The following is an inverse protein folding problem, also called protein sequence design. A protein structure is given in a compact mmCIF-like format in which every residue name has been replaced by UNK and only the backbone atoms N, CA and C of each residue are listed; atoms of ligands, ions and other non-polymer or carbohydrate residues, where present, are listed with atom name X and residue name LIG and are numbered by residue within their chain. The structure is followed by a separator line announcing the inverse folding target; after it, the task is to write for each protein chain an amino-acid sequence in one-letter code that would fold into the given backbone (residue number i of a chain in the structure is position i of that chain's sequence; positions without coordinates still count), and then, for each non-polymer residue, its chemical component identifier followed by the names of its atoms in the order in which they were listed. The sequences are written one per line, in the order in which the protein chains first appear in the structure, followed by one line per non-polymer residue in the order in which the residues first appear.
data_IF_032816829070
#
_entry.id   IF_032816829070
#
_cell.length_a   1.000
_cell.length_b   1.000
_cell.length_c   1.000
_cell.angle_alpha   90.00
_cell.angle_beta   90.00
_cell.angle_gamma   90.00
#
_symmetry.space_group_name_H-M   'P 1'
#
loop_
_entity.id
_entity.type
_entity.pdbx_description
1 polymer ?
#
# COMPACT_ATOMS: atom_id res chain seq x y z
N UNK A 1 -4.84 15.99 -4.51
CA UNK A 1 -3.39 14.91 -3.57
C UNK A 1 -4.09 14.66 -2.58
N UNK A 2 -3.91 16.05 -1.57
CA UNK A 2 -4.32 15.72 -0.10
C UNK A 2 -5.67 14.92 0.21
N UNK A 3 -6.35 14.48 -0.50
CA UNK A 3 -7.83 13.58 -0.48
C UNK A 3 -7.26 12.18 -0.37
N UNK A 4 -6.18 11.91 -1.10
CA UNK A 4 -5.86 10.44 -1.64
C UNK A 4 -5.09 10.10 -0.03
N UNK A 5 -3.84 10.53 0.55
CA UNK A 5 -3.31 11.03 1.15
C UNK A 5 -4.32 10.81 2.60
N UNK A 6 -5.03 11.52 2.90
CA UNK A 6 -5.61 11.67 3.63
C UNK A 6 -7.05 9.87 3.68
N UNK A 7 -7.49 9.52 3.24
CA UNK A 7 -8.02 8.58 3.34
C UNK A 7 -7.19 7.55 2.94
N UNK A 8 -5.71 7.40 2.81
CA UNK A 8 -4.81 6.45 3.05
C UNK A 8 -4.19 6.14 4.40
N UNK A 9 -4.24 7.32 5.14
CA UNK A 9 -4.41 7.33 6.73
C UNK A 9 -5.16 6.94 7.41
N UNK A 10 -6.45 6.81 6.45
CA UNK A 10 -8.00 6.38 7.77
C UNK A 10 -8.09 5.12 6.97
N UNK A 11 -7.19 4.48 6.35
CA UNK A 11 -7.55 3.30 6.11
C UNK A 11 -6.43 2.55 6.83
N UNK A 12 -5.47 2.92 6.95
CA UNK A 12 -4.23 2.37 8.27
C UNK A 12 -4.80 2.66 9.23
N UNK A 13 -5.51 3.60 9.52
CA UNK A 13 -5.69 3.44 11.02
C UNK A 13 -7.44 2.59 11.42
N UNK A 14 -7.97 2.52 10.56
CA UNK A 14 -8.99 1.00 10.42
C UNK A 14 -8.07 0.25 10.62
N UNK A 15 -7.79 0.03 10.27
CA UNK A 15 -6.74 -1.43 10.15
C UNK A 15 -5.88 -1.57 11.08
N UNK A 16 -5.61 -0.69 11.72
CA UNK A 16 -4.78 -1.10 12.90
C UNK A 16 -5.92 -0.78 14.21
N UNK A 17 -6.66 -0.26 13.81
CA UNK A 17 -7.97 -0.30 14.95
C UNK A 17 -9.17 -1.26 15.54
N UNK A 18 -9.03 -1.57 13.97
CA UNK A 18 -9.57 -3.61 13.99
C UNK A 18 -8.80 -4.75 14.22
N UNK A 19 -7.87 -4.28 14.90
CA UNK A 19 -6.60 -5.42 15.06
C UNK A 19 -5.44 -6.63 13.73
N UNK A 20 -5.96 -5.48 12.66
CA UNK A 20 -5.76 -6.81 11.65
C UNK A 20 -4.26 -6.83 11.27
N UNK A 21 -4.50 -8.20 11.91
CA UNK A 21 -2.55 -8.25 11.27
C UNK A 21 -2.81 -8.08 9.57
N UNK A 22 -2.03 -7.29 8.81
CA UNK A 22 -1.19 -7.18 8.01
C UNK A 22 -0.43 -8.22 7.62
N UNK A 23 -0.32 -8.87 8.52
CA UNK A 23 0.54 -10.68 8.13
C UNK A 23 -0.26 -11.67 7.87
N UNK A 24 -1.60 -11.43 8.47
CA UNK A 24 -2.31 -12.60 8.46
C UNK A 24 -3.35 -12.33 7.22
N UNK A 25 -3.34 -11.07 6.77
CA UNK A 25 -4.07 -10.65 5.16
C UNK A 25 -3.02 -11.35 4.33
N UNK A 26 -1.80 -11.17 4.45
CA UNK A 26 -1.28 -11.70 3.04
C UNK A 26 -0.82 -13.21 3.77
N UNK A 27 -1.00 -13.66 4.35
CA UNK A 27 -0.65 -15.10 4.59
C UNK A 27 -2.21 -15.85 4.29
N UNK A 28 -3.12 -14.92 4.51
CA UNK A 28 -4.00 -15.96 3.93
C UNK A 28 -4.35 -15.81 1.74
N UNK A 29 -4.90 -18.01 2.02
CA UNK A 29 -5.33 -17.64 0.38
C UNK A 29 -5.67 -16.45 -0.84
N UNK A 30 -6.56 -15.93 -0.10
CA UNK A 30 -7.01 -15.18 -1.08
C UNK A 30 -5.92 -14.00 -1.13
N UNK A 31 -5.36 -13.12 0.10
CA UNK A 31 -3.95 -12.44 0.01
C UNK A 31 -3.42 -12.67 -0.74
N UNK A 32 -2.90 -14.03 -0.31
CA UNK A 32 -1.44 -14.60 -1.47
C UNK A 32 -1.77 -14.68 -2.94
N UNK A 33 -3.11 -14.82 -3.55
CA UNK A 33 -3.82 -14.63 -4.77
C UNK A 33 -3.71 -13.22 -5.18
N UNK A 34 -3.79 -12.12 -4.48
CA UNK A 34 -4.11 -10.45 -4.69
C UNK A 34 -3.00 -9.91 -4.37
N UNK A 35 -2.05 -10.43 -3.64
CA UNK A 35 -0.85 -9.73 -2.98
C UNK A 35 0.13 -9.08 -3.88
N UNK A 36 0.37 -9.70 -5.21
CA UNK A 36 1.04 -9.78 -6.03
C UNK A 36 0.90 -8.49 -6.80
N UNK A 37 -0.37 -8.16 -6.66
CA UNK A 37 -0.86 -7.26 -7.42
C UNK A 37 -0.84 -6.27 -6.70
N UNK A 38 -1.17 -5.93 -5.26
CA UNK A 38 -0.94 -4.92 -4.28
C UNK A 38 0.42 -4.78 -4.76
N UNK A 39 1.44 -5.53 -4.22
CA UNK A 39 2.76 -4.89 -4.37
C UNK A 39 2.97 -4.56 -5.81
N UNK A 40 2.64 -4.59 -6.54
CA UNK A 40 2.66 -4.20 -8.20
C UNK A 40 2.57 -2.93 -7.98
N UNK A 41 1.28 -2.70 -7.85
CA UNK A 41 0.60 -1.19 -7.82
C UNK A 41 1.29 -0.31 -6.48
N UNK A 42 1.99 -0.69 -5.16
CA UNK A 42 2.83 -0.09 -4.37
C UNK A 42 4.01 0.05 -5.05
N UNK A 43 4.53 -0.48 -6.20
CA UNK A 43 5.95 -0.68 -6.08
C UNK A 43 6.09 0.51 -7.56
N UNK A 44 5.11 0.26 -8.44
CA UNK A 44 4.33 1.41 -9.24
C UNK A 44 4.09 2.80 -8.49
N UNK A 45 3.27 2.93 -7.58
CA UNK A 45 3.27 4.31 -6.48
C UNK A 45 4.78 4.74 -6.50
N UNK A 46 5.36 3.70 -5.97
CA UNK A 46 6.51 4.53 -5.03
C UNK A 46 7.49 4.93 -6.23
N UNK A 47 7.61 4.20 -7.26
CA UNK A 47 8.28 4.53 -8.39
C UNK A 47 7.70 5.97 -8.95
N UNK A 48 6.46 6.17 -9.06
CA UNK A 48 5.86 7.60 -9.28
C UNK A 48 6.24 8.53 -8.36
N UNK A 49 6.19 8.36 -7.05
CA UNK A 49 6.36 9.12 -5.76
C UNK A 49 7.56 9.65 -5.79
N UNK A 50 8.79 8.64 -5.80
CA UNK A 50 10.13 9.22 -5.96
C UNK A 50 10.64 9.01 -7.31
N UNK A 51 10.51 9.73 -8.33
CA UNK A 51 10.62 9.98 -9.68
C UNK A 51 11.47 11.02 -9.89
N UNK A 52 10.62 11.95 -8.52
CA UNK A 52 11.30 13.66 -8.38
C UNK A 52 12.27 13.78 -7.27
N UNK A 53 12.30 12.66 -6.86
CA UNK A 53 13.68 12.38 -5.64
C UNK A 53 15.14 11.85 -6.26
N UNK A 54 14.72 11.34 -7.51
CA UNK A 54 15.88 10.49 -8.41
C UNK A 54 15.44 11.10 -9.35
N UNK A 55 15.81 12.07 -10.47
CA UNK A 55 15.97 12.56 -11.40
C UNK A 55 17.43 11.78 -12.00
N UNK A 56 16.82 11.09 -12.79
CA UNK A 56 18.32 10.09 -13.52
C UNK A 56 18.79 10.81 -14.36
N UNK A 57 19.74 11.49 -13.84
CA UNK A 57 20.79 11.67 -15.20
C UNK A 57 22.20 11.03 -15.88
#
# INVERSE_FOLDING_TARGET
MFKLIFWMLILLLALSFFGISLQAIVNSPAGQANFSYLLDLLSRAWQWATYWIRPTG
#
